data_IF_520234402172
#
_entry.id   IF_520234402172
#
_cell.length_a   1.000
_cell.length_b   1.000
_cell.length_c   1.000
_cell.angle_alpha   90.00
_cell.angle_beta   90.00
_cell.angle_gamma   90.00
#
_symmetry.space_group_name_H-M   'P 1'
#
loop_
_entity.id
_entity.type
_entity.pdbx_description
1 polymer ?
#
# COMPACT_ATOMS: atom_id res chain seq x y z
N UNK A 1 -44.27 -1.00 75.24
CA UNK A 1 -44.49 -2.20 74.19
C UNK A 1 -44.01 -1.21 72.86
N UNK A 2 -42.71 -1.53 72.56
CA UNK A 2 -41.98 -0.69 71.32
C UNK A 2 -42.12 -1.90 70.37
N UNK A 3 -42.91 -1.81 69.11
CA UNK A 3 -42.80 -2.84 67.87
C UNK A 3 -41.54 -2.32 66.85
N UNK A 4 -40.44 -2.82 66.92
CA UNK A 4 -39.52 -2.68 65.64
C UNK A 4 -40.01 -3.20 64.66
N UNK A 5 -40.06 -2.28 63.35
CA UNK A 5 -40.58 -3.13 61.84
C UNK A 5 -38.91 -2.93 61.54
N UNK A 6 -38.28 -4.46 61.15
CA UNK A 6 -37.43 -4.50 60.57
C UNK A 6 -37.21 -4.46 58.70
N UNK A 7 -37.00 -3.67 58.34
CA UNK A 7 -37.36 -3.67 56.71
C UNK A 7 -35.78 -4.40 56.39
N UNK A 8 -36.69 -5.05 55.33
CA UNK A 8 -35.43 -6.09 54.73
C UNK A 8 -35.20 -5.36 53.14
N UNK A 9 -34.38 -4.61 52.80
CA UNK A 9 -34.29 -3.99 51.37
C UNK A 9 -33.51 -5.79 50.53
N UNK A 10 -34.69 -5.89 49.54
CA UNK A 10 -34.11 -7.04 48.87
C UNK A 10 -33.71 -6.09 47.56
N UNK A 11 -32.29 -6.27 47.49
CA UNK A 11 -31.31 -5.85 46.32
C UNK A 11 -31.89 -7.04 45.04
N UNK A 12 -32.59 -6.15 44.43
CA UNK A 12 -32.89 -6.55 42.42
C UNK A 12 -31.42 -6.29 42.02
N UNK A 13 -30.16 -7.46 41.62
CA UNK A 13 -29.59 -7.66 40.97
C UNK A 13 -29.93 -7.83 39.65
N UNK A 14 -29.92 -6.50 38.75
CA UNK A 14 -30.54 -6.71 37.25
C UNK A 14 -29.16 -7.42 36.36
N UNK A 15 -29.68 -8.46 35.52
CA UNK A 15 -28.50 -8.66 34.65
C UNK A 15 -27.70 -7.66 33.68
N UNK A 16 -26.81 -7.21 33.71
CA UNK A 16 -26.29 -6.37 32.66
C UNK A 16 -26.37 -7.19 31.40
N UNK A 17 -27.44 -6.99 30.34
CA UNK A 17 -27.02 -7.16 29.13
C UNK A 17 -25.82 -6.16 28.20
N UNK A 18 -24.54 -6.91 28.32
CA UNK A 18 -23.57 -6.38 27.08
C UNK A 18 -23.98 -6.22 26.21
N UNK A 19 -24.59 -5.66 25.72
CA UNK A 19 -25.26 -4.99 24.39
C UNK A 19 -23.72 -4.79 23.76
N UNK A 20 -23.43 -6.14 22.52
CA UNK A 20 -22.75 -6.22 21.35
C UNK A 20 -23.87 -5.33 20.59
N UNK A 21 -22.89 -4.16 20.12
CA UNK A 21 -22.98 -2.93 19.46
C UNK A 21 -22.65 -3.89 18.05
N UNK A 22 -23.52 -4.57 17.04
CA UNK A 22 -23.53 -5.07 15.59
C UNK A 22 -22.86 -3.26 15.31
N UNK A 23 -21.70 -3.49 15.23
CA UNK A 23 -21.06 -1.99 14.16
C UNK A 23 -21.59 -3.14 12.81
N UNK A 24 -22.87 -1.71 12.41
CA UNK A 24 -23.11 -2.29 10.99
C UNK A 24 -21.92 -2.04 9.85
N UNK A 25 -22.40 -3.44 9.19
CA UNK A 25 -21.03 -3.69 7.98
C UNK A 25 -21.46 -2.38 6.69
N UNK A 26 -21.18 -1.15 7.36
CA UNK A 26 -21.21 -0.11 6.51
C UNK A 26 -19.29 0.71 6.82
N UNK A 27 -18.60 0.35 5.55
CA UNK A 27 -17.44 1.04 5.39
C UNK A 27 -16.24 0.30 6.17
N UNK A 28 -16.13 -1.18 5.34
CA UNK A 28 -15.30 -1.98 6.10
C UNK A 28 -13.80 -1.67 4.74
N UNK A 29 -13.86 -0.28 4.28
CA UNK A 29 -13.14 0.51 2.87
C UNK A 29 -12.01 1.24 3.66
N UNK A 30 -12.32 1.53 5.03
CA UNK A 30 -11.54 2.52 5.48
C UNK A 30 -10.41 2.08 6.34
N UNK A 31 -10.26 1.01 6.91
CA UNK A 31 -9.29 0.13 7.67
C UNK A 31 -8.30 -0.44 7.03
N UNK A 32 -6.35 0.12 6.92
CA UNK A 32 -5.48 -0.39 6.32
C UNK A 32 -6.03 -1.95 6.44
N UNK A 33 -5.97 -2.67 5.47
CA UNK A 33 -5.96 -4.48 5.54
C UNK A 33 -4.74 -4.98 5.23
N UNK A 34 -3.42 -4.18 4.74
CA UNK A 34 -2.27 -4.37 4.80
C UNK A 34 -1.53 -4.24 6.16
N UNK A 35 -0.75 -5.31 6.35
CA UNK A 35 -0.17 -5.52 7.42
C UNK A 35 1.22 -4.76 7.50
N UNK A 36 1.22 -4.37 6.30
CA UNK A 36 2.41 -3.78 6.39
C UNK A 36 3.90 -4.24 6.56
N UNK A 37 4.46 -3.79 5.78
CA UNK A 37 6.10 -4.10 5.89
C UNK A 37 7.22 -5.16 6.36
N UNK A 38 6.49 -6.24 6.09
CA UNK A 38 6.66 -7.71 6.39
C UNK A 38 7.13 -8.54 4.83
N UNK A 39 8.40 -7.94 4.32
CA UNK A 39 8.73 -8.87 3.27
C UNK A 39 8.51 -10.00 3.07
N UNK A 40 9.09 -10.94 4.25
CA UNK A 40 8.21 -12.29 4.61
C UNK A 40 6.55 -12.14 4.62
N UNK A 41 5.42 -11.03 4.94
CA UNK A 41 4.19 -11.47 5.13
C UNK A 41 3.54 -11.56 3.49
N UNK A 42 4.00 -10.64 2.69
CA UNK A 42 4.05 -10.74 1.23
C UNK A 42 4.25 -11.93 0.97
N UNK A 43 5.58 -12.38 0.94
CA UNK A 43 5.89 -13.78 0.36
C UNK A 43 5.01 -14.73 0.58
N UNK A 44 4.68 -15.16 2.51
CA UNK A 44 4.04 -16.21 2.88
C UNK A 44 2.47 -16.14 1.95
N UNK A 45 1.98 -15.22 1.96
CA UNK A 45 0.76 -14.99 1.03
C UNK A 45 0.61 -15.79 -0.26
N UNK A 46 1.29 -14.80 -0.96
CA UNK A 46 1.75 -15.63 -2.35
C UNK A 46 1.93 -16.64 -2.57
N UNK A 47 2.90 -17.52 -1.28
CA UNK A 47 3.14 -18.83 -1.73
C UNK A 47 2.06 -19.98 -1.34
N UNK A 48 1.29 -19.44 -0.39
CA UNK A 48 -0.20 -19.85 0.51
C UNK A 48 -0.60 -19.63 -1.08
N UNK A 49 -0.99 -18.91 -1.54
CA UNK A 49 -1.73 -18.94 -2.70
C UNK A 49 -1.44 -19.92 -4.10
N UNK A 50 0.18 -19.95 -4.23
CA UNK A 50 0.77 -20.95 -5.43
C UNK A 50 0.40 -22.10 -5.07
N UNK A 51 0.50 -22.74 -3.70
CA UNK A 51 0.39 -24.13 -3.13
C UNK A 51 -1.10 -24.52 -3.27
N UNK A 52 -2.01 -23.21 -3.08
CA UNK A 52 -3.70 -23.72 -2.87
C UNK A 52 -4.46 -24.16 -4.40
N UNK A 53 -3.30 -23.31 -5.50
CA UNK A 53 -3.83 -23.54 -6.95
C UNK A 53 -3.00 -24.60 -7.12
N UNK A 54 -4.50 -25.82 -7.37
CA UNK A 54 -3.53 -27.21 -8.38
C UNK A 54 -2.99 -26.61 -10.09
N UNK A 55 -3.36 -25.76 -10.13
CA UNK A 55 -2.99 -25.53 -11.94
C UNK A 55 -1.44 -24.61 -11.86
N UNK A 56 -0.64 -24.33 -10.55
CA UNK A 56 0.47 -23.58 -10.44
C UNK A 56 1.76 -24.46 -11.36
N UNK A 57 2.24 -24.08 -12.11
CA UNK A 57 2.98 -24.36 -12.71
C UNK A 57 4.58 -24.12 -11.83
N UNK A 58 4.90 -24.86 -11.18
CA UNK A 58 6.17 -24.58 -10.73
C UNK A 58 7.40 -24.30 -11.47
N UNK A 59 7.24 -24.84 -12.17
CA UNK A 59 8.85 -24.94 -12.85
C UNK A 59 8.77 -23.65 -13.35
N UNK A 60 7.85 -22.57 -13.63
CA UNK A 60 7.68 -21.09 -13.96
C UNK A 60 7.54 -20.53 -12.41
N UNK A 61 7.61 -20.61 -11.22
CA UNK A 61 8.15 -20.10 -10.19
C UNK A 61 9.21 -19.31 -9.92
N UNK A 62 8.85 -17.98 -9.55
CA UNK A 62 10.07 -17.26 -9.20
C UNK A 62 9.97 -16.13 -8.49
N UNK A 63 9.95 -16.90 -7.07
CA UNK A 63 10.09 -16.21 -5.74
C UNK A 63 11.17 -15.41 -5.37
N UNK A 64 12.20 -15.52 -5.97
CA UNK A 64 13.13 -14.73 -6.27
C UNK A 64 13.29 -13.13 -6.67
N UNK A 65 12.68 -13.24 -7.69
CA UNK A 65 12.03 -11.81 -8.58
C UNK A 65 11.03 -11.05 -7.74
N UNK A 66 10.02 -11.75 -7.13
CA UNK A 66 9.07 -11.36 -6.02
C UNK A 66 9.59 -11.05 -4.89
N UNK A 67 10.75 -11.51 -4.23
CA UNK A 67 12.06 -10.71 -3.35
C UNK A 67 12.45 -9.30 -3.86
N UNK A 68 13.35 -9.64 -4.89
CA UNK A 68 13.41 -8.55 -5.19
C UNK A 68 12.96 -7.10 -5.42
N UNK A 69 11.94 -7.40 -6.23
CA UNK A 69 10.50 -6.15 -6.32
C UNK A 69 10.17 -5.65 -4.94
N UNK A 70 9.60 -6.41 -3.95
CA UNK A 70 9.77 -5.81 -2.76
C UNK A 70 11.31 -5.40 -1.71
N UNK A 71 12.13 -5.85 -2.27
CA UNK A 71 13.26 -4.62 -1.85
C UNK A 71 13.56 -3.38 -2.95
N UNK A 72 12.86 -3.30 -3.66
CA UNK A 72 13.23 -2.28 -4.23
C UNK A 72 12.28 -1.38 -4.07
N UNK A 73 10.81 -1.26 -3.65
CA UNK A 73 10.04 -0.97 -3.03
C UNK A 73 10.13 -0.52 -1.50
N UNK A 74 10.87 -1.09 -1.04
CA UNK A 74 11.00 -1.01 0.61
C UNK A 74 12.51 0.38 0.20
N UNK A 75 13.27 -0.01 -0.38
CA UNK A 75 14.79 1.41 -1.09
C UNK A 75 13.75 2.04 -1.60
N UNK A 76 13.35 2.15 -2.13
CA UNK A 76 12.14 3.53 -2.84
C UNK A 76 11.43 3.87 -1.54
N UNK A 77 10.80 3.72 -0.63
CA UNK A 77 10.64 4.33 0.31
C UNK A 77 11.05 5.16 1.64
N UNK A 78 12.07 3.80 1.89
CA UNK A 78 13.21 4.26 2.44
C UNK A 78 14.36 5.23 2.75
N UNK A 79 14.98 5.06 1.37
CA UNK A 79 16.26 5.41 1.32
C UNK A 79 16.43 6.44 -0.04
N UNK A 80 15.02 6.76 -0.52
CA UNK A 80 15.17 7.54 -1.71
C UNK A 80 15.26 9.35 -1.17
N UNK A 81 15.69 10.13 -1.51
CA UNK A 81 15.68 11.44 -1.65
C UNK A 81 14.96 12.38 -2.43
N UNK A 82 13.88 12.60 -2.19
CA UNK A 82 13.07 13.66 -2.56
C UNK A 82 12.95 15.25 -2.77
N UNK A 83 13.36 15.26 -3.72
CA UNK A 83 12.96 17.05 -3.69
C UNK A 83 11.51 17.35 -4.64
N UNK A 84 10.89 18.30 -4.19
CA UNK A 84 10.01 18.93 -4.64
C UNK A 84 9.49 19.67 -5.16
N UNK A 85 9.19 20.12 -6.56
CA UNK A 85 9.06 21.49 -7.08
C UNK A 85 7.33 21.59 -7.57
N UNK A 86 7.23 22.44 -6.62
CA UNK A 86 5.65 22.86 -6.84
C UNK A 86 5.08 23.43 -8.11
N UNK A 87 4.38 23.11 -9.22
CA UNK A 87 3.94 23.48 -10.05
C UNK A 87 2.29 23.95 -10.17
N UNK A 88 2.18 24.93 -10.79
CA UNK A 88 0.86 25.38 -11.33
C UNK A 88 -0.29 24.76 -11.67
N UNK A 89 0.16 23.40 -12.43
CA UNK A 89 -0.88 22.48 -12.30
C UNK A 89 -0.61 21.13 -12.04
N UNK A 90 0.53 20.82 -11.43
CA UNK A 90 0.84 20.29 -10.62
C UNK A 90 2.53 19.83 -9.59
N UNK A 91 2.96 18.88 -9.52
CA UNK A 91 4.44 18.56 -9.22
C UNK A 91 5.14 18.08 -9.87
N UNK A 92 6.22 18.69 -9.75
CA UNK A 92 7.75 17.56 -10.35
C UNK A 92 8.58 17.02 -9.24
N UNK A 93 8.56 16.19 -8.76
CA UNK A 93 9.33 14.80 -8.14
C UNK A 93 10.53 15.27 -8.26
N UNK A 94 11.90 15.51 -8.00
CA UNK A 94 13.14 14.75 -7.92
C UNK A 94 13.72 13.79 -7.08
N UNK A 95 13.81 12.56 -7.79
CA UNK A 95 14.10 11.33 -6.61
C UNK A 95 15.33 10.85 -6.63
N UNK A 96 16.34 11.13 -5.78
CA UNK A 96 17.41 11.09 -6.02
C UNK A 96 18.22 9.69 -4.92
N UNK A 97 19.37 8.96 -5.21
CA UNK A 97 19.48 7.86 -4.13
C UNK A 97 20.97 7.25 -4.60
N UNK A 98 21.37 6.62 -3.48
CA UNK A 98 22.49 5.94 -3.92
C UNK A 98 22.47 4.82 -5.41
N UNK A 99 23.64 4.14 -5.71
CA UNK A 99 23.66 3.65 -6.76
C UNK A 99 22.63 2.32 -6.82
N UNK A 100 22.23 1.83 -5.35
CA UNK A 100 21.68 0.68 -5.74
C UNK A 100 19.90 1.11 -5.41
N UNK A 101 19.82 2.28 -5.02
CA UNK A 101 18.41 2.86 -4.77
C UNK A 101 17.99 3.48 -6.33
N UNK A 102 19.05 4.05 -7.22
CA UNK A 102 18.84 4.65 -8.29
C UNK A 102 18.29 3.35 -9.46
N UNK A 103 18.60 2.09 -8.95
CA UNK A 103 18.28 0.80 -9.94
C UNK A 103 17.20 0.80 -9.12
N UNK A 104 16.34 0.72 -8.16
CA UNK A 104 14.95 0.74 -7.57
C UNK A 104 13.94 1.65 -8.82
N UNK A 105 14.46 3.04 -8.02
CA UNK A 105 14.09 3.92 -8.49
C UNK A 105 13.73 3.80 -10.22
N UNK A 106 14.95 3.26 -11.10
CA UNK A 106 14.60 3.24 -12.80
C UNK A 106 14.04 2.22 -13.09
N UNK A 107 13.72 1.61 -11.81
CA UNK A 107 12.96 -0.34 -12.41
C UNK A 107 11.40 0.35 -12.20
N UNK A 108 11.18 1.17 -10.42
CA UNK A 108 9.70 1.02 -10.09
C UNK A 108 8.64 2.30 -11.00
N UNK A 109 9.51 3.81 -10.52
CA UNK A 109 9.23 4.80 -11.02
C UNK A 109 8.07 5.11 -12.34
N UNK A 110 9.27 4.86 -13.51
CA UNK A 110 8.74 4.66 -15.02
C UNK A 110 7.48 4.13 -15.16
N UNK A 111 7.76 2.57 -14.60
CA UNK A 111 7.13 1.32 -14.65
C UNK A 111 5.56 1.73 -13.96
N UNK A 112 5.17 2.59 -12.93
CA UNK A 112 4.08 3.38 -12.37
C UNK A 112 3.39 4.10 -12.90
N UNK A 113 3.89 4.95 -13.52
CA UNK A 113 3.58 6.15 -14.25
C UNK A 113 2.38 5.98 -15.30
N UNK A 114 2.32 4.60 -16.31
CA UNK A 114 0.76 4.88 -16.98
C UNK A 114 -0.03 4.02 -16.23
N UNK A 115 0.14 3.64 -14.87
CA UNK A 115 -1.19 3.39 -13.84
C UNK A 115 -1.77 4.36 -13.38
N UNK A 116 -0.91 5.36 -12.83
CA UNK A 116 -1.11 6.44 -12.20
C UNK A 116 -2.02 7.24 -12.93
N UNK A 117 -1.48 7.32 -14.38
CA UNK A 117 -2.15 8.32 -15.25
C UNK A 117 -3.44 7.83 -15.48
N UNK A 118 -3.84 6.36 -15.86
CA UNK A 118 -4.99 5.79 -16.12
C UNK A 118 -5.74 5.36 -15.04
N UNK A 119 -5.60 6.13 -13.82
CA UNK A 119 -6.23 5.97 -12.71
C UNK A 119 -6.89 6.82 -12.40
N UNK A 120 -6.22 8.35 -12.54
CA UNK A 120 -6.12 9.62 -12.10
C UNK A 120 -6.60 10.44 -13.21
N UNK A 121 -6.46 10.04 -14.43
CA UNK A 121 -6.52 10.77 -15.93
C UNK A 121 -5.80 11.87 -15.87
N UNK A 122 -4.71 11.92 -15.23
CA UNK A 122 -3.56 13.20 -15.19
C UNK A 122 -2.14 12.97 -15.91
N UNK A 123 -1.72 13.84 -16.24
CA UNK A 123 -0.99 13.47 -17.32
C UNK A 123 0.29 13.38 -16.31
N UNK A 124 1.33 12.03 -16.57
CA UNK A 124 2.25 11.72 -15.85
C UNK A 124 3.90 11.42 -17.41
N UNK A 125 4.47 12.20 -16.69
CA UNK A 125 5.89 11.66 -17.40
C UNK A 125 7.27 11.71 -16.53
N UNK A 126 8.27 11.08 -17.23
CA UNK A 126 9.70 10.78 -16.63
C UNK A 126 10.52 11.58 -17.15
N UNK A 127 11.61 11.37 -16.34
CA UNK A 127 12.55 12.14 -17.27
C UNK A 127 13.96 11.52 -16.37
N UNK A 128 15.21 11.25 -16.93
CA UNK A 128 16.31 11.15 -16.48
C UNK A 128 16.72 12.57 -15.96
N UNK A 129 17.53 12.68 -14.83
CA UNK A 129 18.67 14.24 -14.51
C UNK A 129 19.39 13.44 -13.54
N UNK A 130 20.25 13.97 -13.58
CA UNK A 130 21.39 13.90 -13.21
C UNK A 130 21.44 13.35 -11.49
N UNK A 131 22.07 12.24 -11.59
CA UNK A 131 22.30 11.14 -10.28
C UNK A 131 20.68 10.82 -9.66
N UNK A 132 19.34 11.06 -10.87
CA UNK A 132 18.38 10.88 -10.38
C UNK A 132 17.48 10.41 -11.44
N UNK A 133 16.34 10.19 -11.09
CA UNK A 133 14.95 10.64 -12.53
C UNK A 133 13.83 11.60 -11.79
N UNK A 134 12.91 12.24 -12.36
CA UNK A 134 12.28 12.97 -12.18
C UNK A 134 10.84 12.65 -12.90
N UNK A 135 9.65 12.49 -12.06
CA UNK A 135 8.34 12.12 -12.27
C UNK A 135 7.53 13.56 -12.25
N UNK A 136 7.23 13.58 -13.24
CA UNK A 136 6.30 14.64 -13.34
C UNK A 136 4.99 14.84 -13.49
N UNK A 137 3.96 15.53 -13.00
CA UNK A 137 2.47 14.96 -12.43
C UNK A 137 1.90 16.50 -13.03
N UNK A 138 1.03 16.35 -13.19
CA UNK A 138 0.11 17.56 -14.13
C UNK A 138 -1.60 17.00 -13.69
N UNK A 139 -2.01 17.85 -13.27
CA UNK A 139 -3.59 17.25 -12.73
C UNK A 139 -4.33 18.35 -11.72
N UNK A 140 -4.37 17.26 -10.86
CA UNK A 140 -4.92 18.26 -9.83
C UNK A 140 -3.76 19.01 -8.48
N UNK A 141 -3.73 19.55 -8.71
CA UNK A 141 -2.51 20.70 -8.21
C UNK A 141 -2.57 20.30 -6.43
N UNK A 142 -3.86 20.55 -5.78
CA UNK A 142 -4.06 20.29 -4.50
C UNK A 142 -3.82 18.91 -4.04
N UNK A 143 -4.50 17.78 -4.70
CA UNK A 143 -4.16 16.87 -4.36
C UNK A 143 -2.67 16.07 -4.40
N UNK A 144 -2.00 16.36 -5.76
CA UNK A 144 -0.76 16.28 -5.98
C UNK A 144 0.21 16.70 -5.16
N UNK A 145 0.19 18.51 -4.74
CA UNK A 145 1.09 18.27 -3.73
C UNK A 145 0.87 17.92 -2.57
N UNK A 146 -0.65 17.45 -2.22
CA UNK A 146 -0.80 17.21 -0.75
C UNK A 146 -0.31 15.75 -0.34
N UNK A 147 -0.81 15.03 -1.45
CA UNK A 147 0.08 13.51 -1.77
C UNK A 147 1.66 13.46 -1.27
N UNK A 148 2.11 14.44 -2.45
CA UNK A 148 3.58 13.86 -2.20
C UNK A 148 3.83 12.72 -3.34
N UNK A 149 5.00 12.91 -3.38
CA UNK A 149 5.84 11.60 -4.37
C UNK A 149 5.21 10.47 -3.51
N UNK A 150 5.48 10.21 -2.72
CA UNK A 150 4.84 9.02 -1.82
C UNK A 150 3.62 8.31 -1.98
N UNK A 151 2.48 9.26 -1.73
CA UNK A 151 1.21 9.35 -2.01
C UNK A 151 1.20 9.13 -2.93
N UNK A 152 1.36 9.27 -4.33
CA UNK A 152 1.12 9.58 -5.92
C UNK A 152 1.21 8.55 -6.43
N UNK A 153 2.24 7.78 -5.55
CA UNK A 153 2.94 6.00 -6.04
C UNK A 153 2.02 5.40 -5.42
N UNK A 154 1.06 5.51 -4.78
CA UNK A 154 0.12 4.54 -3.97
C UNK A 154 -1.13 4.59 -5.06
N UNK A 155 -0.91 4.93 -5.70
CA UNK A 155 -2.29 5.41 -6.51
C UNK A 155 -2.47 4.40 -8.24
N UNK A 156 -3.75 3.89 -8.17
CA UNK A 156 -3.37 2.57 -9.63
C UNK A 156 -2.62 1.62 -9.38
N UNK A 157 -2.08 1.43 -7.92
CA UNK A 157 -0.80 0.32 -7.14
C UNK A 157 -1.96 -0.86 -7.20
N UNK A 158 -2.03 -1.74 -8.24
CA UNK A 158 -1.92 -3.49 -8.36
C UNK A 158 -1.22 -4.68 -7.69
N UNK A 159 -0.84 -3.58 -6.31
CA UNK A 159 0.68 -4.32 -5.79
C UNK A 159 -0.26 -6.11 -5.90
N UNK A 160 -0.92 -6.31 -5.11
CA UNK A 160 -1.11 -7.83 -4.99
C UNK A 160 -1.01 -8.80 -6.44
N UNK A 161 -2.15 -7.84 -7.39
CA UNK A 161 -1.66 -8.83 -8.61
C UNK A 161 -0.37 -8.86 -8.74
N UNK A 162 0.10 -8.16 -9.12
CA UNK A 162 1.52 -7.73 -9.69
C UNK A 162 2.79 -8.55 -8.90
N UNK A 163 2.50 -9.02 -7.14
CA UNK A 163 2.97 -9.84 -6.38
C UNK A 163 2.95 -11.07 -7.55
N UNK A 164 1.72 -11.36 -7.49
CA UNK A 164 1.12 -12.87 -7.82
C UNK A 164 1.85 -13.35 -9.27
N UNK A 165 1.93 -11.97 -10.34
CA UNK A 165 2.33 -12.35 -11.59
C UNK A 165 3.90 -12.55 -11.64
N UNK A 166 4.40 -11.85 -10.71
CA UNK A 166 6.06 -11.86 -10.47
C UNK A 166 6.20 -13.14 -9.80
N UNK A 167 5.93 -13.65 -9.09
CA UNK A 167 5.75 -14.77 -8.44
C UNK A 167 5.47 -15.92 -9.35
N UNK A 168 4.58 -15.80 -10.33
CA UNK A 168 4.44 -17.05 -11.35
C UNK A 168 5.49 -16.90 -12.55
N UNK A 169 6.62 -16.04 -12.13
CA UNK A 169 7.45 -15.91 -13.68
C UNK A 169 6.82 -15.03 -14.21
N UNK A 170 5.67 -13.93 -14.49
CA UNK A 170 5.86 -13.12 -15.53
C UNK A 170 6.78 -11.71 -15.39
N UNK A 171 6.87 -11.41 -16.48
CA UNK A 171 7.68 -10.00 -16.35
C UNK A 171 6.74 -9.12 -16.98
N UNK A 172 5.84 -8.41 -15.80
CA UNK A 172 4.92 -7.27 -15.54
C UNK A 172 5.50 -6.49 -16.75
N UNK A 173 6.82 -6.18 -16.85
CA UNK A 173 6.91 -4.54 -17.29
C UNK A 173 8.31 -4.85 -18.91
N UNK A 174 7.69 -5.29 -19.68
CA UNK A 174 8.28 -5.83 -20.62
C UNK A 174 7.34 -4.69 -21.98
#
# INVERSE_FOLDING_TARGET
>A
MRFIYLFISLLLAAPSHAQHSDIGSGDAMDVPQETGQSGFASLAEIVAILRGDPRTDWSTVNIAALRQHLVDMDLLTTDSEIDVIKRREGARFEIRGTPRVLEAIRAMVPAHAPFLAAETGWDVSTEEIEGGLSLIVDGDPGQIQGLGFFGVMTIGAHHQQHHLMLAKGAAPHR
#
